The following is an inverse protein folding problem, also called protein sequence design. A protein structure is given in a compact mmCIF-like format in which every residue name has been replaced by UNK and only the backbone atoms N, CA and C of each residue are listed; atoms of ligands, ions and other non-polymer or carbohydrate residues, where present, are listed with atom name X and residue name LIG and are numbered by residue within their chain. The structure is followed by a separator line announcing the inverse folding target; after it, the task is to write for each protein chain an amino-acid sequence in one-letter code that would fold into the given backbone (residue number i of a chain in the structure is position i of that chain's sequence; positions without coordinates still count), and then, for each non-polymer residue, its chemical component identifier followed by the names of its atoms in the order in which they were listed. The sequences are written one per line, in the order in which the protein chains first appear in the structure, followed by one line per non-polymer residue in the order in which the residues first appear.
data_IF_765066818654
#
_entry.id   IF_765066818654
#
_cell.length_a   1.000
_cell.length_b   1.000
_cell.length_c   1.000
_cell.angle_alpha   90.00
_cell.angle_beta   90.00
_cell.angle_gamma   90.00
#
_symmetry.space_group_name_H-M   'P 1'
#
loop_
_entity.id
_entity.type
_entity.pdbx_description
1 polymer ?
#
# COMPACT_ATOMS: atom_id res chain seq x y z
N UNK A 1 -12.89 -15.59 24.54
CA UNK A 1 -11.26 -15.53 23.68
C UNK A 1 -11.19 -13.53 24.71
N UNK A 2 -10.75 -13.79 25.26
CA UNK A 2 -10.51 -12.03 26.00
C UNK A 2 -9.63 -11.71 24.82
N UNK A 3 -10.60 -9.86 24.73
CA UNK A 3 -10.64 -8.50 23.80
C UNK A 3 -9.03 -8.67 23.08
N UNK A 4 -8.28 -9.22 24.74
CA UNK A 4 -6.39 -9.08 24.48
C UNK A 4 -5.77 -9.80 23.12
N UNK A 5 -6.51 -11.10 23.07
CA UNK A 5 -5.89 -12.19 22.08
C UNK A 5 -6.89 -11.59 20.80
N UNK A 6 -8.01 -11.05 20.63
CA UNK A 6 -8.64 -10.34 18.93
C UNK A 6 -8.33 -9.46 19.13
N UNK A 7 -7.75 -8.19 19.19
CA UNK A 7 -6.40 -7.13 18.56
C UNK A 7 -5.42 -7.68 17.69
N UNK A 8 -4.70 -8.77 18.99
CA UNK A 8 -3.72 -8.88 18.33
C UNK A 8 -3.54 -9.95 17.07
N UNK A 9 -4.29 -10.38 16.80
CA UNK A 9 -4.55 -11.63 15.73
C UNK A 9 -5.79 -10.51 14.95
N UNK A 10 -6.02 -9.44 15.03
CA UNK A 10 -6.69 -8.37 14.01
C UNK A 10 -5.79 -7.79 13.19
N UNK A 11 -4.34 -7.39 14.11
CA UNK A 11 -3.41 -6.38 13.58
C UNK A 11 -2.29 -7.24 12.82
N UNK A 12 -1.74 -8.75 13.47
CA UNK A 12 -1.89 -9.58 12.27
C UNK A 12 -2.17 -9.77 11.32
N UNK A 13 -3.26 -9.94 10.97
CA UNK A 13 -4.00 -9.98 9.53
C UNK A 13 -3.65 -8.93 8.98
N UNK A 14 -4.55 -7.55 9.43
CA UNK A 14 -3.85 -6.88 8.96
C UNK A 14 -2.67 -6.16 8.21
N UNK A 15 -1.72 -6.57 9.14
CA UNK A 15 -0.30 -6.10 8.58
C UNK A 15 -0.15 -6.83 7.60
N UNK A 16 -0.91 -8.19 6.95
CA UNK A 16 0.01 -9.01 5.77
C UNK A 16 -0.31 -8.24 4.32
N UNK A 17 -1.26 -6.78 4.59
CA UNK A 17 -1.20 -6.32 3.40
C UNK A 17 -0.19 -5.55 2.73
N UNK A 18 0.42 -5.08 3.57
CA UNK A 18 1.80 -4.29 3.47
C UNK A 18 2.81 -5.31 3.58
N UNK A 19 3.61 -5.05 2.20
CA UNK A 19 4.99 -5.55 2.28
C UNK A 19 5.90 -5.34 3.23
N UNK A 20 6.92 -5.76 3.58
CA UNK A 20 8.20 -5.33 4.55
C UNK A 20 8.78 -4.84 3.54
N UNK A 21 9.53 -3.30 4.09
CA UNK A 21 10.78 -2.35 3.53
C UNK A 21 11.94 -2.43 4.35
N UNK A 22 12.65 -2.55 3.47
CA UNK A 22 14.20 -2.24 4.07
C UNK A 22 15.02 -0.64 3.86
N UNK A 23 15.70 -0.51 5.14
CA UNK A 23 16.23 1.01 5.26
C UNK A 23 17.13 1.52 3.48
N UNK A 24 16.77 2.25 3.17
CA UNK A 24 16.99 3.45 2.26
C UNK A 24 18.45 2.64 1.54
N UNK A 25 19.56 2.60 2.47
CA UNK A 25 20.86 1.81 2.25
C UNK A 25 21.14 0.74 2.08
N UNK A 26 19.60 -0.19 2.28
CA UNK A 26 19.74 -1.41 1.70
C UNK A 26 19.33 -1.79 0.26
N UNK A 27 19.46 -2.24 -0.70
CA UNK A 27 19.61 -2.71 -2.29
C UNK A 27 18.24 -3.65 -1.94
N UNK A 28 17.39 -3.39 -2.19
CA UNK A 28 16.14 -4.65 -1.93
C UNK A 28 14.94 -4.29 -2.95
N UNK A 29 14.78 -4.79 -3.85
CA UNK A 29 13.30 -4.84 -4.90
C UNK A 29 11.78 -5.47 -3.80
N UNK A 30 10.95 -4.26 -3.30
CA UNK A 30 9.91 -4.59 -3.03
C UNK A 30 9.16 -5.04 -3.74
N UNK A 31 7.86 -6.02 -3.94
CA UNK A 31 6.48 -6.10 -4.86
C UNK A 31 5.60 -5.18 -3.44
N UNK A 32 5.31 -4.37 -4.71
CA UNK A 32 4.06 -3.74 -3.92
C UNK A 32 2.55 -4.64 -3.85
N UNK A 33 2.88 -5.75 -4.62
CA UNK A 33 1.17 -7.19 -4.68
C UNK A 33 1.92 -7.67 -3.60
N UNK A 34 2.79 -7.73 -2.54
CA UNK A 34 3.21 -8.79 -1.78
C UNK A 34 2.47 -9.49 -0.77
N UNK A 35 1.29 -8.73 -1.18
CA UNK A 35 -0.10 -8.77 0.06
C UNK A 35 -1.03 -9.71 -0.46
N UNK A 36 -0.59 -9.36 -2.29
CA UNK A 36 -2.23 -10.11 -2.94
C UNK A 36 -1.81 -11.29 -3.67
N UNK A 37 -1.19 -12.05 -3.44
CA UNK A 37 0.31 -12.97 -4.00
C UNK A 37 -1.22 -14.53 -3.64
N UNK A 38 -2.31 -14.07 -3.55
CA UNK A 38 -3.25 -15.11 -3.33
C UNK A 38 -4.38 -14.86 -3.80
N UNK A 39 -4.55 -13.78 -5.18
CA UNK A 39 -5.37 -14.05 -5.79
C UNK A 39 -5.36 -13.23 -6.99
N UNK A 40 -6.24 -13.52 -8.08
CA UNK A 40 -5.49 -13.29 -9.59
C UNK A 40 -5.18 -11.95 -9.73
N UNK A 41 -4.44 -11.46 -10.48
CA UNK A 41 -3.31 -10.35 -11.14
C UNK A 41 -4.49 -9.20 -10.83
N UNK A 42 -5.60 -9.28 -11.58
CA UNK A 42 -6.73 -8.65 -11.90
C UNK A 42 -7.27 -7.69 -10.85
N UNK A 43 -7.56 -8.66 -9.57
CA UNK A 43 -7.83 -8.45 -8.52
C UNK A 43 -7.10 -7.59 -7.52
N UNK A 44 -5.68 -8.18 -7.51
CA UNK A 44 -4.56 -8.16 -6.47
C UNK A 44 -4.78 -6.58 -7.04
N UNK A 45 -4.62 -6.19 -8.23
CA UNK A 45 -4.26 -4.63 -8.69
C UNK A 45 -5.48 -3.96 -8.42
N UNK A 46 -6.47 -3.81 -8.66
CA UNK A 46 -8.01 -3.53 -8.22
C UNK A 46 -7.63 -3.21 -6.24
N UNK A 47 -7.89 -4.23 -5.22
CA UNK A 47 -7.87 -4.02 -4.12
C UNK A 47 -6.17 -3.07 -3.81
N UNK A 48 -5.46 -3.21 -4.70
CA UNK A 48 -4.20 -2.78 -3.95
C UNK A 48 -4.32 -1.46 -4.33
N UNK A 49 -4.63 -1.16 -5.84
CA UNK A 49 -5.19 0.44 -6.02
C UNK A 49 -6.10 1.00 -5.32
N UNK A 50 -7.19 0.31 -4.57
CA UNK A 50 -8.13 1.03 -3.52
C UNK A 50 -7.29 1.53 -2.38
N UNK A 51 -6.55 0.21 -1.78
CA UNK A 51 -6.39 0.14 -0.33
C UNK A 51 -4.84 1.32 -0.77
N UNK A 52 -3.64 0.91 -1.29
CA UNK A 52 -2.16 1.49 -0.87
C UNK A 52 -2.11 3.22 -2.32
N UNK A 53 -3.87 3.20 -2.91
CA UNK A 53 -3.24 4.01 -4.34
C UNK A 53 -2.76 3.76 -5.11
N UNK A 54 -2.77 4.84 -5.49
CA UNK A 54 -1.80 4.55 -7.11
C UNK A 54 -2.52 4.26 -8.16
N UNK A 55 -2.15 3.77 -9.59
CA UNK A 55 -2.38 3.32 -10.25
C UNK A 55 -1.81 1.66 -10.88
N UNK A 56 -2.65 0.82 -11.06
CA UNK A 56 -2.37 -0.54 -10.93
C UNK A 56 -1.99 -0.47 -12.62
N UNK A 57 -2.39 -0.26 -13.65
CA UNK A 57 -1.76 -0.75 -15.11
C UNK A 57 -1.34 0.95 -15.96
N UNK A 58 -0.37 0.74 -16.49
CA UNK A 58 -0.45 1.67 -17.18
C UNK A 58 -1.41 2.53 -17.91
N UNK A 59 -0.70 4.50 -18.29
CA UNK A 59 -2.13 4.92 -18.77
C UNK A 59 -2.45 4.94 -20.40
N UNK A 60 -2.97 5.11 -20.27
CA UNK A 60 -3.76 4.82 -22.13
C UNK A 60 -2.50 5.15 -22.85
N UNK A 61 -1.99 6.62 -22.52
CA UNK A 61 -0.48 7.02 -23.50
C UNK A 61 0.72 6.02 -23.44
N UNK A 62 0.49 4.79 -22.46
CA UNK A 62 1.56 4.21 -22.54
C UNK A 62 1.25 3.41 -24.19
N UNK A 63 -0.03 2.70 -23.54
CA UNK A 63 -0.59 1.85 -24.38
C UNK A 63 -0.65 2.04 -25.87
N UNK A 64 -1.04 3.31 -25.96
CA UNK A 64 -0.64 4.17 -27.38
C UNK A 64 0.17 4.23 -27.93
N UNK A 65 1.62 4.64 -27.38
CA UNK A 65 3.11 4.56 -27.66
C UNK A 65 3.49 3.01 -27.82
N UNK A 66 2.70 1.76 -27.40
CA UNK A 66 3.26 0.45 -27.50
C UNK A 66 2.50 0.48 -28.80
N UNK A 67 1.61 0.61 -28.96
CA UNK A 67 1.51 0.42 -29.87
C UNK A 67 1.69 0.71 -31.39
N UNK A 68 1.94 2.28 -31.17
CA UNK A 68 2.54 3.14 -32.46
C UNK A 68 4.18 2.55 -32.88
N UNK A 69 4.46 2.07 -31.16
CA UNK A 69 6.31 0.92 -31.54
C UNK A 69 6.22 0.45 -32.29
N UNK A 70 4.95 -0.73 -32.00
CA UNK A 70 4.96 -2.08 -32.56
C UNK A 70 5.05 -3.26 -31.47
N UNK A 71 5.08 -2.82 -30.32
CA UNK A 71 5.40 -3.82 -29.33
C UNK A 71 4.12 -4.46 -29.09
N UNK A 72 3.02 -3.91 -29.11
CA UNK A 72 1.85 -4.84 -29.12
C UNK A 72 1.19 -4.87 -30.52
N UNK A 73 1.21 -6.42 -30.81
CA UNK A 73 0.48 -6.82 -32.11
C UNK A 73 -0.80 -6.58 -32.18
N UNK A 74 -1.23 -6.07 -33.72
CA UNK A 74 -2.89 -5.54 -33.58
C UNK A 74 -3.53 -7.13 -33.30
N UNK A 75 -3.37 -8.00 -33.72
CA UNK A 75 -4.22 -9.29 -33.89
C UNK A 75 -4.31 -9.79 -32.62
N UNK A 76 -3.53 -9.68 -32.13
CA UNK A 76 -3.15 -10.60 -30.26
C UNK A 76 -4.34 -9.34 -29.57
N UNK A 77 -3.94 -8.38 -29.93
CA UNK A 77 -4.90 -7.35 -28.81
C UNK A 77 -6.34 -7.80 -28.94
N UNK A 78 -6.56 -7.35 -31.08
CA UNK A 78 -8.25 -7.48 -30.84
C UNK A 78 -8.66 -8.92 -30.95
N UNK A 79 -8.08 -10.09 -30.35
CA UNK A 79 -8.05 -11.25 -30.36
C UNK A 79 -8.62 -10.90 -28.19
N UNK A 80 -7.69 -10.49 -27.90
CA UNK A 80 -7.93 -10.29 -25.89
C UNK A 80 -9.20 -9.51 -25.87
N UNK A 81 -9.40 -8.25 -26.61
CA UNK A 81 -10.42 -7.45 -26.70
C UNK A 81 -11.78 -8.37 -26.75
N UNK A 82 -11.84 -8.84 -28.19
CA UNK A 82 -12.79 -9.37 -28.08
C UNK A 82 -13.51 -10.72 -27.25
N UNK A 83 -12.00 -11.67 -26.64
CA UNK A 83 -12.61 -12.64 -25.58
C UNK A 83 -13.30 -11.71 -24.31
N UNK A 84 -13.32 -10.96 -24.32
CA UNK A 84 -13.78 -9.57 -22.96
C UNK A 84 -14.96 -8.99 -23.60
N UNK A 85 -15.21 -9.20 -24.73
CA UNK A 85 -16.53 -8.55 -25.59
C UNK A 85 -16.61 -7.26 -25.83
N UNK A 86 -14.94 -6.79 -26.01
CA UNK A 86 -14.77 -5.43 -26.91
C UNK A 86 -14.92 -5.42 -28.25
N UNK A 87 -15.82 -4.66 -29.15
CA UNK A 87 -15.78 -4.95 -30.22
C UNK A 87 -15.29 -3.41 -30.99
N UNK A 88 -15.28 -2.10 -30.33
CA UNK A 88 -14.45 -1.12 -30.88
C UNK A 88 -13.31 -1.05 -31.10
N UNK A 89 -12.59 0.33 -32.02
CA UNK A 89 -11.45 0.11 -32.31
C UNK A 89 -10.36 0.46 -30.81
N UNK A 90 -9.18 0.27 -31.02
CA UNK A 90 -8.20 0.26 -29.98
C UNK A 90 -8.17 1.77 -29.62
N UNK A 91 -8.27 3.03 -30.28
CA UNK A 91 -8.35 4.06 -29.46
C UNK A 91 -9.49 4.48 -29.32
N UNK A 92 -10.78 4.15 -29.86
CA UNK A 92 -11.75 4.63 -29.23
C UNK A 92 -11.92 4.08 -27.58
N UNK A 93 -11.29 2.50 -27.31
CA UNK A 93 -11.07 1.88 -26.14
C UNK A 93 -10.20 2.63 -24.73
N UNK A 94 -9.12 3.49 -25.84
CA UNK A 94 -7.96 3.91 -25.11
C UNK A 94 -8.61 5.49 -24.66
N UNK A 95 -9.65 6.04 -24.96
CA UNK A 95 -10.25 7.48 -24.69
C UNK A 95 -10.99 6.80 -23.41
N UNK A 96 -11.57 5.87 -23.68
CA UNK A 96 -12.89 5.55 -22.25
C UNK A 96 -12.07 5.06 -20.90
N UNK A 97 -10.76 4.42 -21.26
CA UNK A 97 -9.79 4.29 -19.95
C UNK A 97 -9.31 5.62 -18.79
N UNK A 98 -9.12 7.09 -20.34
CA UNK A 98 -8.55 7.97 -19.47
C UNK A 98 -9.58 8.46 -18.56
N UNK A 99 -11.46 8.63 -19.29
CA UNK A 99 -12.36 9.57 -18.37
C UNK A 99 -12.01 9.04 -17.10
N UNK A 100 -11.76 7.63 -16.77
CA UNK A 100 -12.83 7.25 -15.29
C UNK A 100 -11.23 7.21 -14.51
N UNK A 101 -10.54 8.25 -14.53
CA UNK A 101 -9.23 8.14 -13.34
C UNK A 101 -9.44 9.65 -12.54
N UNK A 102 -10.25 10.10 -12.63
CA UNK A 102 -10.45 11.18 -11.47
C UNK A 102 -10.27 10.85 -10.30
N UNK A 103 -9.20 10.88 -9.71
CA UNK A 103 -8.97 10.66 -8.31
C UNK A 103 -9.83 11.54 -7.66
N UNK A 104 -10.24 11.23 -5.77
CA UNK A 104 -10.65 11.73 -5.32
C UNK A 104 -9.07 12.89 -4.54
N UNK A 105 -10.30 14.45 -4.34
CA UNK A 105 -9.34 15.06 -3.42
C UNK A 105 -8.88 14.81 -2.15
N UNK A 106 -7.61 15.16 -1.91
CA UNK A 106 -6.82 14.47 -1.14
C UNK A 106 -7.30 14.90 0.27
N UNK A 107 -7.98 13.98 1.45
CA UNK A 107 -8.47 14.50 2.83
C UNK A 107 -7.73 14.96 3.41
N UNK A 108 -7.39 16.15 3.74
CA UNK A 108 -6.62 17.28 4.64
C UNK A 108 -6.44 17.17 5.67
N UNK A 109 -7.06 16.24 6.61
CA UNK A 109 -7.33 15.57 7.84
C UNK A 109 -6.40 14.68 8.11
N UNK A 110 -6.48 13.84 7.01
CA UNK A 110 -5.79 12.53 6.99
C UNK A 110 -4.51 13.10 6.72
N UNK A 111 -4.02 13.97 5.75
CA UNK A 111 -2.84 14.24 5.57
C UNK A 111 -1.75 14.74 6.67
N UNK A 112 -2.83 15.41 7.74
CA UNK A 112 -2.13 16.04 8.49
C UNK A 112 -1.93 14.90 9.74
N UNK A 113 -2.50 13.73 9.68
CA UNK A 113 -1.75 12.34 10.41
C UNK A 113 -0.61 12.39 10.23
N UNK A 114 -0.99 11.94 9.01
CA UNK A 114 0.16 11.13 8.04
C UNK A 114 1.78 12.70 8.42
N UNK A 115 1.48 13.64 8.38
CA UNK A 115 2.35 14.46 8.67
C UNK A 115 2.82 14.51 10.14
N UNK A 116 2.21 14.53 11.23
CA UNK A 116 2.82 14.23 12.12
C UNK A 116 3.27 13.43 13.07
N UNK A 117 2.55 11.69 12.02
CA UNK A 117 3.63 10.63 12.82
C UNK A 117 4.56 10.25 12.03
N UNK A 118 4.41 10.77 10.34
CA UNK A 118 6.16 11.05 9.87
C UNK A 118 7.24 11.58 10.09
N UNK A 119 6.88 12.75 11.43
CA UNK A 119 7.73 13.58 12.09
C UNK A 119 8.63 12.53 13.16
N UNK A 120 7.31 12.11 13.91
CA UNK A 120 8.26 11.05 15.01
C UNK A 120 8.52 10.01 14.40
N UNK A 121 8.21 9.58 13.36
CA UNK A 121 8.84 8.06 12.68
C UNK A 121 10.51 8.20 12.85
N UNK A 122 10.15 9.62 11.73
CA UNK A 122 11.59 9.41 11.22
C UNK A 122 12.85 10.17 12.66
N UNK A 123 11.94 10.79 13.69
CA UNK A 123 12.68 11.12 14.95
C UNK A 123 13.14 9.97 15.47
N UNK A 124 12.27 9.11 15.89
CA UNK A 124 12.68 7.75 16.86
C UNK A 124 13.02 6.73 15.59
N UNK A 125 13.21 6.66 14.42
CA UNK A 125 14.17 5.76 13.38
C UNK A 125 15.23 6.18 13.12
N UNK A 126 15.43 7.46 13.53
CA UNK A 126 16.77 7.81 13.72
C UNK A 126 18.35 6.88 14.06
N UNK A 127 19.19 6.57 13.58
CA UNK A 127 20.23 5.52 13.96
C UNK A 127 21.30 6.62 13.87
N UNK A 128 21.53 7.61 14.47
CA UNK A 128 22.77 8.21 15.13
C UNK A 128 22.77 9.57 14.19
N UNK A 129 22.03 10.27 12.91
CA UNK A 129 22.14 10.98 12.05
C UNK A 129 21.69 12.36 12.65
N UNK A 130 20.90 12.05 13.71
CA UNK A 130 20.01 13.31 14.07
C UNK A 130 20.92 14.25 15.08
N UNK A 131 21.30 14.93 15.31
CA UNK A 131 21.99 15.79 16.02
C UNK A 131 21.45 15.78 17.77
N UNK A 132 20.15 16.17 17.37
CA UNK A 132 19.03 15.72 18.92
C UNK A 132 17.98 14.32 18.48
N UNK A 133 18.64 13.21 19.44
CA UNK A 133 17.39 12.07 19.43
C UNK A 133 16.13 12.55 20.03
N UNK A 134 15.52 11.84 19.68
CA UNK A 134 13.94 11.82 20.40
C UNK A 134 14.27 11.59 21.45
N UNK A 135 14.13 11.93 22.84
CA UNK A 135 13.66 11.41 24.25
C UNK A 135 13.11 10.17 24.43
N UNK A 136 13.96 9.42 25.52
CA UNK A 136 13.22 8.30 26.20
C UNK A 136 12.70 7.23 24.84
N UNK A 137 13.81 6.86 23.69
CA UNK A 137 13.64 6.05 22.61
C UNK A 137 13.76 5.05 23.57
N UNK A 138 14.67 4.49 24.33
CA UNK A 138 14.85 3.36 25.06
C UNK A 138 13.60 2.26 25.58
N UNK A 139 12.52 3.41 25.61
CA UNK A 139 11.12 2.80 26.53
C UNK A 139 10.62 2.06 25.12
N UNK A 140 10.78 2.45 23.70
CA UNK A 140 9.96 2.27 23.03
C UNK A 140 9.36 3.20 22.09
N UNK A 141 8.78 3.22 20.78
CA UNK A 141 7.89 4.30 19.87
C UNK A 141 6.91 4.61 20.51
N UNK A 142 5.91 3.74 21.27
CA UNK A 142 5.00 4.44 22.19
C UNK A 142 5.14 5.14 22.99
N UNK A 143 6.09 4.54 24.01
CA UNK A 143 6.34 5.11 25.23
C UNK A 143 6.74 6.79 25.22
N UNK A 144 8.01 6.95 23.94
CA UNK A 144 8.48 7.72 23.68
C UNK A 144 8.12 8.86 23.07
N UNK A 145 6.90 8.20 21.92
CA UNK A 145 5.77 9.47 21.64
C UNK A 145 5.17 10.02 22.65
N UNK A 146 4.52 9.28 23.63
CA UNK A 146 3.35 9.38 24.87
C UNK A 146 4.55 10.74 25.60
N UNK A 147 5.37 10.50 25.87
CA UNK A 147 5.97 11.53 26.57
C UNK A 147 6.44 12.83 25.82
N UNK A 148 6.03 13.06 24.69
CA UNK A 148 6.69 14.35 23.76
C UNK A 148 5.31 14.86 23.67
N UNK A 149 4.47 13.94 23.39
CA UNK A 149 3.28 14.28 22.27
C UNK A 149 2.54 15.88 22.77
N UNK A 150 2.58 15.95 24.22
CA UNK A 150 1.58 16.90 24.79
C UNK A 150 2.44 17.95 24.65
N UNK A 151 3.76 17.99 24.20
CA UNK A 151 4.60 19.18 23.81
C UNK A 151 4.41 19.81 22.27
N UNK A 152 4.07 19.00 21.10
CA UNK A 152 4.08 19.30 20.04
C UNK A 152 2.49 19.67 19.61
N UNK A 153 2.94 21.31 19.44
CA UNK A 153 1.75 22.20 19.06
C UNK A 153 0.90 21.85 17.45
N UNK A 154 1.44 20.87 17.04
CA UNK A 154 0.83 20.09 15.83
C UNK A 154 -0.47 19.30 16.10
N UNK A 155 -0.57 18.66 17.15
CA UNK A 155 -1.35 17.81 17.68
C UNK A 155 -2.72 18.59 18.68
N UNK A 156 -3.40 17.90 18.06
CA UNK A 156 -4.85 19.06 18.61
C UNK A 156 -5.03 18.28 20.07
N UNK A 157 -5.54 19.13 20.91
CA UNK A 157 -5.32 18.64 22.67
C UNK A 157 -6.50 18.19 22.99
N UNK A 158 -7.35 17.24 22.31
CA UNK A 158 -9.02 16.74 22.22
C UNK A 158 -8.63 15.22 21.61
N UNK A 159 -9.59 14.07 22.07
CA UNK A 159 -9.65 12.53 21.90
C UNK A 159 -8.39 11.77 22.74
N UNK A 160 -8.03 10.87 22.72
CA UNK A 160 -6.83 9.79 22.61
C UNK A 160 -5.92 10.52 23.03
N UNK A 161 -5.04 11.77 21.97
CA UNK A 161 -4.40 11.82 21.95
C UNK A 161 -3.79 12.77 22.91
N UNK A 162 -4.72 13.68 23.65
CA UNK A 162 -4.91 14.11 24.65
C UNK A 162 -3.91 14.12 25.81
N UNK A 163 -4.60 12.82 26.71
CA UNK A 163 -3.79 11.82 27.97
C UNK A 163 -4.06 10.18 27.17
N UNK A 164 -2.86 9.98 26.43
CA UNK A 164 -2.52 8.64 25.70
C UNK A 164 -2.37 7.60 27.07
N UNK A 165 -3.39 6.88 26.71
CA UNK A 165 -3.41 5.41 27.68
C UNK A 165 -1.48 4.79 28.13
N UNK A 166 -1.52 4.62 29.09
CA UNK A 166 0.21 3.55 29.38
C UNK A 166 0.10 2.62 28.18
N UNK A 167 -0.78 1.72 27.56
CA UNK A 167 -0.96 0.84 27.29
C UNK A 167 -1.11 1.08 25.66
N UNK A 168 -0.47 0.42 24.47
CA UNK A 168 -1.21 0.69 23.13
C UNK A 168 -2.55 0.06 22.74
N UNK A 169 -2.33 -1.16 23.01
CA UNK A 169 -3.44 -1.48 23.05
C UNK A 169 -5.02 -0.83 23.56
N UNK A 170 -4.49 -0.28 25.05
CA UNK A 170 -6.01 0.23 25.47
C UNK A 170 -6.28 1.47 24.68
N UNK A 171 -5.26 2.23 24.22
CA UNK A 171 -5.56 3.45 23.27
C UNK A 171 -6.36 2.77 22.16
N UNK A 172 -6.16 1.49 21.62
CA UNK A 172 -6.41 1.10 20.36
C UNK A 172 -7.95 1.04 20.82
N UNK A 173 -7.88 -0.33 21.64
CA UNK A 173 -9.42 -0.18 22.42
C UNK A 173 -10.32 1.04 22.25
N UNK A 174 -10.11 1.78 22.83
CA UNK A 174 -10.45 3.40 23.28
C UNK A 174 -10.85 3.97 21.64
N UNK A 175 -10.02 3.81 20.62
CA UNK A 175 -10.56 4.44 19.40
C UNK A 175 -11.42 3.90 18.94
N UNK A 176 -11.33 2.29 19.01
CA UNK A 176 -12.39 1.05 18.45
C UNK A 176 -13.55 1.03 19.16
N UNK A 177 -13.84 1.54 20.23
CA UNK A 177 -15.54 1.71 21.06
C UNK A 177 -16.46 1.87 20.55
N UNK A 178 -16.68 2.58 19.13
CA UNK A 178 -17.97 2.54 18.71
C UNK A 178 -17.63 1.61 17.45
N UNK A 179 -17.05 0.75 17.01
CA UNK A 179 -16.49 0.15 15.80
C UNK A 179 -16.81 -1.87 16.19
N UNK A 180 -17.95 -2.38 15.45
CA UNK A 180 -17.99 -3.64 16.06
C UNK A 180 -16.48 -4.49 15.68
N UNK A 181 -16.27 -5.50 15.57
CA UNK A 181 -14.93 -6.21 15.65
C UNK A 181 -15.08 -6.77 14.65
N UNK A 182 -16.09 -7.29 13.42
CA UNK A 182 -15.86 -7.15 12.03
C UNK A 182 -15.44 -6.48 11.33
N UNK A 183 -15.28 -4.77 11.91
CA UNK A 183 -14.62 -3.67 10.98
C UNK A 183 -13.01 -3.71 11.46
N UNK A 184 -12.81 -4.47 12.35
CA UNK A 184 -11.13 -3.93 12.86
C UNK A 184 -10.26 -4.07 12.12
N UNK A 185 -10.22 -5.26 11.55
CA UNK A 185 -9.40 -5.82 10.70
C UNK A 185 -9.53 -4.72 9.34
N UNK A 186 -10.37 -4.36 8.52
CA UNK A 186 -10.28 -3.12 7.13
C UNK A 186 -10.03 -1.81 8.02
N UNK A 187 -9.97 -1.47 9.07
CA UNK A 187 -9.64 -0.19 9.63
C UNK A 187 -8.56 -0.37 9.60
N UNK A 188 -7.55 -1.37 9.85
CA UNK A 188 -6.48 -1.83 10.27
C UNK A 188 -5.35 -1.62 9.02
N UNK A 189 -6.15 -2.06 8.40
CA UNK A 189 -5.66 -2.56 6.74
C UNK A 189 -6.06 -1.35 5.86
N UNK A 190 -6.67 -0.30 6.36
CA UNK A 190 -6.24 1.16 5.82
C UNK A 190 -5.53 2.22 6.76
N UNK A 191 -5.44 2.03 7.77
CA UNK A 191 -4.36 2.63 8.55
C UNK A 191 -2.90 1.76 8.27
N UNK A 192 -2.36 0.98 7.98
CA UNK A 192 -1.50 0.37 7.73
C UNK A 192 -1.29 0.67 6.04
N UNK A 193 -2.37 0.91 5.46
CA UNK A 193 -1.90 1.22 3.78
C UNK A 193 -1.69 2.45 3.66
N UNK A 194 -1.79 3.41 4.53
CA UNK A 194 -1.78 4.97 4.51
C UNK A 194 0.07 5.23 4.15
N UNK A 195 -0.03 4.56 4.90
CA UNK A 195 1.91 5.16 4.91
C UNK A 195 2.51 3.61 4.85
N UNK A 196 2.73 2.96 3.73
CA UNK A 196 3.17 1.61 3.87
C UNK A 196 4.45 1.49 3.59
N UNK A 197 5.29 2.86 2.99
CA UNK A 197 7.01 2.35 3.66
C UNK A 197 7.40 2.70 5.12
N UNK A 198 6.50 3.46 6.14
CA UNK A 198 6.90 3.56 7.21
C UNK A 198 6.73 2.39 7.75
N UNK A 199 5.28 1.52 7.62
CA UNK A 199 4.88 0.15 8.15
C UNK A 199 5.51 -1.12 7.96
N UNK A 200 6.09 -0.99 6.20
CA UNK A 200 6.72 -1.94 6.11
C UNK A 200 8.40 -2.04 6.87
N UNK A 201 8.74 -0.78 6.87
CA UNK A 201 9.92 -0.29 7.70
C UNK A 201 9.88 -0.77 8.55
N UNK A 202 9.12 -0.84 9.99
CA UNK A 202 8.26 -1.07 10.87
C UNK A 202 8.08 -2.90 11.02
N UNK A 203 7.84 -3.49 9.92
CA UNK A 203 7.57 -4.82 9.69
C UNK A 203 9.21 -5.23 9.93
N UNK A 204 9.76 -4.59 9.04
CA UNK A 204 11.17 -5.77 9.11
C UNK A 204 12.26 -5.05 10.07
N UNK A 205 11.94 -3.69 10.88
CA UNK A 205 12.79 -3.59 12.21
C UNK A 205 12.45 -4.55 13.19
N UNK A 206 11.06 -4.86 13.66
CA UNK A 206 10.57 -5.54 14.15
C UNK A 206 10.70 -6.87 13.82
N UNK A 207 11.13 -7.67 12.70
CA UNK A 207 11.71 -8.96 12.88
C UNK A 207 12.70 -9.46 12.88
N UNK A 208 14.05 -8.04 12.31
CA UNK A 208 15.23 -8.12 12.16
C UNK A 208 16.01 -8.71 13.56
N UNK A 209 15.48 -8.11 14.55
CA UNK A 209 15.73 -8.28 15.90
C UNK A 209 17.44 -7.49 16.13
N UNK A 210 17.33 -6.79 15.34
CA UNK A 210 18.80 -6.07 15.02
C UNK A 210 19.04 -5.16 16.21
N UNK A 211 20.22 -4.28 16.68
CA UNK A 211 21.02 -3.26 17.72
C UNK A 211 19.60 -2.63 17.78
N UNK A 212 19.39 -1.75 16.92
CA UNK A 212 18.76 -0.75 17.03
C UNK A 212 17.50 -1.10 17.52
N UNK A 213 16.83 -2.06 17.13
CA UNK A 213 15.40 -3.03 18.07
C UNK A 213 15.72 -3.19 19.20
N UNK A 214 16.67 -3.96 20.01
CA UNK A 214 16.79 -4.70 20.77
C UNK A 214 16.71 -2.60 21.73
N UNK A 215 17.41 -2.29 21.16
CA UNK A 215 17.99 -0.79 22.10
C UNK A 215 17.12 0.04 22.17
N UNK A 216 15.97 0.32 21.25
CA UNK A 216 14.61 1.15 20.64
C UNK A 216 13.52 0.38 20.18
N UNK A 217 13.35 -0.35 20.66
CA UNK A 217 12.15 -1.06 20.46
C UNK A 217 10.86 -0.39 19.10
N UNK A 218 10.33 -0.74 18.21
CA UNK A 218 8.92 -0.36 17.82
C UNK A 218 8.28 -1.95 17.41
N UNK A 219 6.70 -1.58 17.02
CA UNK A 219 6.13 -2.80 17.19
C UNK A 219 4.74 -1.93 15.95
N UNK A 220 4.23 -2.79 15.82
CA UNK A 220 2.51 -2.33 14.70
C UNK A 220 1.89 -2.06 15.92
N UNK A 221 1.52 -2.36 17.05
CA UNK A 221 0.65 -2.09 17.98
C UNK A 221 1.12 -0.69 18.29
N UNK A 222 2.58 -0.84 18.71
CA UNK A 222 2.92 0.82 19.36
C UNK A 222 2.61 2.28 17.86
N UNK A 223 2.78 1.43 16.43
CA UNK A 223 2.42 2.50 15.69
C UNK A 223 0.88 2.82 15.58
N UNK A 224 0.31 1.51 15.48
CA UNK A 224 -1.56 2.02 15.18
C UNK A 224 -1.99 2.66 16.08
N UNK A 225 -1.90 2.40 17.80
CA UNK A 225 -2.00 3.25 18.41
C UNK A 225 -1.81 4.55 18.49
N UNK A 226 -0.38 5.20 18.32
CA UNK A 226 -0.32 6.84 17.74
C UNK A 226 -1.22 6.99 16.88
N UNK A 227 -1.40 6.52 15.60
CA UNK A 227 -1.90 6.47 14.16
C UNK A 227 -3.61 6.68 14.76
N UNK A 228 -3.89 5.84 14.93
CA UNK A 228 -5.87 5.71 15.51
C UNK A 228 -5.80 6.81 16.28
N UNK A 229 -5.49 7.31 17.69
CA UNK A 229 -5.29 8.17 18.20
C UNK A 229 -5.02 9.61 17.43
N UNK A 230 -4.13 10.30 16.47
CA UNK A 230 -3.60 10.82 16.09
C UNK A 230 -5.47 11.45 14.87
N UNK A 231 -5.58 10.01 14.42
CA UNK A 231 -7.47 10.12 13.50
C UNK A 231 -8.40 10.39 14.47
N UNK A 232 -8.15 10.31 15.54
CA UNK A 232 -9.49 10.65 16.07
C UNK A 232 -9.50 12.57 16.65
N UNK A 233 -8.26 12.44 17.10
CA UNK A 233 -7.78 13.92 17.53
C UNK A 233 -7.85 14.97 16.53
N UNK A 234 -7.94 14.49 15.16
CA UNK A 234 -7.82 15.16 13.80
C UNK A 234 -9.26 15.47 13.30
N UNK A 235 -10.20 14.29 13.84
CA UNK A 235 -11.51 13.88 13.23
C UNK A 235 -11.67 13.45 12.14
N UNK A 236 -10.61 12.92 11.83
CA UNK A 236 -10.57 11.94 10.59
C UNK A 236 -11.59 10.17 11.00
N UNK A 237 -12.66 10.33 9.69
CA UNK A 237 -13.39 9.00 9.82
C UNK A 237 -12.39 7.46 9.82
N UNK A 238 -12.94 6.73 10.53
CA UNK A 238 -11.48 5.48 10.35
C UNK A 238 -12.57 4.26 10.04
N UNK A 239 -13.83 4.61 9.70
CA UNK A 239 -14.52 3.75 9.59
C UNK A 239 -13.72 2.92 8.04
N UNK A 240 -14.21 1.75 8.03
CA UNK A 240 -13.85 0.96 6.49
C UNK A 240 -14.71 1.77 5.22
N UNK A 241 -13.40 2.33 4.51
CA UNK A 241 -14.09 2.43 2.99
C UNK A 241 -14.28 1.67 1.99
N UNK A 242 -15.82 2.12 2.02
CA UNK A 242 -16.75 0.85 0.99
C UNK A 242 -16.01 1.14 -0.69
N UNK A 243 -15.01 0.62 -0.55
CA UNK A 243 -14.20 0.76 -1.50
C UNK A 243 -15.23 1.91 -2.83
N UNK A 244 -14.67 2.31 -4.07
CA UNK A 244 -15.59 3.08 -4.99
C UNK A 244 -16.10 1.52 -6.67
N UNK A 245 -17.25 1.05 -5.77
CA UNK A 245 -17.97 0.34 -6.51
C UNK A 245 -18.87 1.28 -7.86
N UNK A 246 -17.62 2.05 -8.60
CA UNK A 246 -17.81 2.46 -10.04
C UNK A 246 -17.50 1.23 -11.11
N UNK A 247 -18.88 1.00 -11.64
CA UNK A 247 -18.65 -0.05 -12.71
C UNK A 247 -17.92 0.87 -14.13
N UNK A 248 -17.40 1.72 -13.84
CA UNK A 248 -16.67 2.71 -14.56
C UNK A 248 -14.95 2.34 -14.43
N UNK A 249 -14.34 2.30 -12.83
CA UNK A 249 -13.42 2.25 -12.96
C UNK A 249 -13.01 0.26 -12.82
N UNK A 250 -13.87 -0.60 -13.00
CA UNK A 250 -13.89 -1.77 -12.68
C UNK A 250 -13.70 -1.95 -15.07
N UNK A 251 -14.32 -1.07 -15.54
CA UNK A 251 -15.02 -1.37 -16.93
C UNK A 251 -12.99 -1.02 -17.58
N UNK A 252 -12.62 0.31 -16.81
CA UNK A 252 -11.45 0.48 -16.86
C UNK A 252 -10.06 -0.28 -16.83
N UNK A 253 -10.36 -0.80 -15.80
CA UNK A 253 -9.08 -1.77 -15.58
C UNK A 253 -9.03 -3.39 -16.10
N UNK A 254 -10.57 -3.67 -16.50
CA UNK A 254 -10.81 -4.94 -17.47
C UNK A 254 -10.09 -4.25 -18.79
N UNK A 255 -9.99 -3.13 -19.78
CA UNK A 255 -9.64 -2.55 -20.76
C UNK A 255 -8.03 -2.68 -20.33
N UNK A 256 -7.46 -2.16 -19.05
CA UNK A 256 -5.93 -2.01 -19.36
C UNK A 256 -5.67 -3.27 -19.44
N UNK A 257 -6.12 -4.08 -18.06
CA UNK A 257 -5.98 -5.86 -18.08
C UNK A 257 -5.34 -6.37 -19.91
N UNK A 258 -6.30 -5.85 -20.66
CA UNK A 258 -6.78 -6.34 -22.23
C UNK A 258 -5.35 -6.37 -22.64
N UNK A 259 -5.32 -4.57 -22.74
CA UNK A 259 -3.98 -4.54 -23.38
C UNK A 259 -2.81 -4.59 -23.02
N UNK A 260 -2.55 -4.99 -21.70
CA UNK A 260 -1.68 -5.65 -20.93
C UNK A 260 -1.30 -6.75 -21.28
N UNK A 261 -2.45 -7.66 -21.44
CA UNK A 261 -2.20 -9.12 -21.84
C UNK A 261 -1.42 -9.21 -22.65
N UNK A 262 -2.52 -8.32 -24.34
CA UNK A 262 -1.82 -8.93 -25.41
C UNK A 262 -0.34 -7.82 -25.66
N UNK A 263 0.11 -7.07 -24.64
CA UNK A 263 1.84 -6.81 -24.90
C UNK A 263 2.49 -7.56 -24.55
N UNK A 264 1.98 -8.27 -22.95
CA UNK A 264 2.84 -9.32 -23.10
C UNK A 264 2.84 -10.67 -23.92
N UNK A 265 1.83 -10.77 -24.44
CA UNK A 265 1.74 -11.97 -25.40
C UNK A 265 2.30 -11.56 -26.65
N UNK A 266 2.44 -10.56 -27.37
CA UNK A 266 3.40 -9.86 -28.38
C UNK A 266 5.11 -10.08 -27.90
N UNK A 267 5.41 -9.91 -26.80
CA UNK A 267 7.12 -9.71 -26.58
C UNK A 267 7.32 -11.28 -25.72
N UNK A 268 6.20 -11.84 -25.19
CA UNK A 268 6.91 -13.52 -25.47
C UNK A 268 6.39 -14.44 -26.39
N UNK A 269 5.74 -13.89 -27.91
CA UNK A 269 6.19 -14.56 -28.89
C UNK A 269 7.45 -14.55 -29.78
N UNK A 270 7.60 -13.09 -29.43
CA UNK A 270 8.71 -12.18 -30.07
C UNK A 270 10.00 -13.08 -29.53
N UNK A 271 10.27 -13.31 -28.16
CA UNK A 271 10.90 -13.90 -27.69
C UNK A 271 11.50 -15.43 -27.66
N UNK A 272 10.52 -15.91 -27.69
CA UNK A 272 9.94 -17.67 -28.14
C UNK A 272 10.24 -18.11 -29.59
N UNK A 273 9.48 -17.17 -30.60
CA UNK A 273 10.25 -17.03 -32.37
C UNK A 273 11.67 -16.71 -32.32
N UNK A 274 12.28 -15.94 -31.90
CA UNK A 274 13.96 -15.76 -31.84
C UNK A 274 14.62 -16.71 -30.86
N UNK A 275 14.41 -17.46 -29.66
CA UNK A 275 14.82 -18.16 -29.37
C UNK A 275 15.17 -19.43 -29.75
N UNK A 276 13.77 -20.04 -30.65
CA UNK A 276 13.22 -20.65 -31.38
C UNK A 276 14.28 -20.72 -32.63
N UNK A 277 14.85 -19.86 -33.51
CA UNK A 277 15.03 -19.47 -34.68
C UNK A 277 16.92 -19.48 -34.47
N UNK A 278 17.46 -19.06 -33.39
CA UNK A 278 18.35 -19.18 -33.08
C UNK A 278 18.78 -20.96 -32.51
N UNK A 279 18.23 -21.69 -32.19
CA UNK A 279 18.33 -22.65 -32.07
C UNK A 279 18.45 -23.84 -33.40
N UNK A 280 17.58 -23.56 -33.90
CA UNK A 280 17.54 -24.22 -35.40
C UNK A 280 18.94 -23.70 -36.41
N UNK A 281 19.56 -22.19 -36.13
CA UNK A 281 20.89 -22.09 -36.42
C UNK A 281 21.70 -22.75 -36.19
N UNK A 282 21.95 -23.58 -34.89
CA UNK A 282 22.71 -23.83 -34.29
C UNK A 282 22.61 -25.39 -34.58
N UNK A 283 21.81 -25.87 -34.50
CA UNK A 283 21.21 -27.35 -35.11
C UNK A 283 22.18 -27.64 -36.65
N UNK A 284 21.66 -26.63 -37.69
CA UNK A 284 22.34 -26.15 -38.59
C UNK A 284 23.54 -26.12 -39.38
N UNK A 285 23.99 -25.68 -38.07
CA UNK A 285 25.31 -24.92 -38.07
C UNK A 285 26.44 -26.64 -38.12
N UNK A 286 26.02 -27.39 -37.01
CA UNK A 286 26.93 -29.01 -36.29
C UNK A 286 26.95 -30.20 -37.30
#
# INVERSE_FOLDING_TARGET
MSTEHTVEDSIDKAATTVGSVWPIHSFVTANPLSGFEDVPFGEAVTQAADLLGGRGYPRPETFRAALDDGQIEPEILASELAERGYENDPETLLERMDTSVESEPPNTDAELVDHVLTKWLSAFLDEGQAQWSMPNREDGFYAAFRSVAAHDGQIPDDGVAADLPESPREAIASVLEPYPESQWVPIFEEQFAALPGWVGFVKQRAADDGAWQSTYPVTLEGYLAVRLALSESFGVDIGPSTGSDSTEAEAADELADAFLSAWEASYRRQVVDRVAAESEALVDAE
#
